data_IF_361878168354
#
_entry.id   IF_361878168354
#
_cell.length_a   1.000
_cell.length_b   1.000
_cell.length_c   1.000
_cell.angle_alpha   90.00
_cell.angle_beta   90.00
_cell.angle_gamma   90.00
#
_symmetry.space_group_name_H-M   'P 1'
#
loop_
_entity.id
_entity.type
_entity.pdbx_description
1 polymer ?
#
# COMPACT_ATOMS: atom_id res chain seq x y z
N UNK A 1 -9.93 58.68 42.12
CA UNK A 1 -9.02 58.13 40.75
C UNK A 1 -9.25 56.30 40.58
N UNK A 2 -9.84 56.23 39.66
CA UNK A 2 -10.10 54.67 40.07
C UNK A 2 -9.88 53.94 38.66
N UNK A 3 -8.36 52.95 38.50
CA UNK A 3 -7.70 52.33 38.12
C UNK A 3 -9.05 51.21 37.18
N UNK A 4 -9.30 50.88 36.49
CA UNK A 4 -9.87 49.85 35.37
C UNK A 4 -8.82 49.27 34.72
N UNK A 5 -8.47 48.02 35.57
CA UNK A 5 -7.72 46.74 34.90
C UNK A 5 -8.32 46.27 34.15
N UNK A 6 -8.02 46.03 32.53
CA UNK A 6 -8.67 45.09 31.30
C UNK A 6 -7.74 43.96 31.29
N UNK A 7 -7.78 42.95 31.86
CA UNK A 7 -7.80 41.62 31.34
C UNK A 7 -8.13 40.78 29.97
N UNK A 8 -7.40 41.25 29.26
CA UNK A 8 -7.63 40.78 27.69
C UNK A 8 -7.42 38.88 27.65
N UNK A 9 -8.08 38.21 27.65
CA UNK A 9 -8.11 36.95 27.76
C UNK A 9 -7.76 36.38 26.20
N UNK A 10 -6.59 35.88 26.14
CA UNK A 10 -6.19 35.07 24.94
C UNK A 10 -6.80 33.50 24.84
N UNK A 11 -7.69 33.80 23.92
CA UNK A 11 -8.24 32.02 23.38
C UNK A 11 -7.25 31.78 22.10
N UNK A 12 -6.14 31.13 23.03
CA UNK A 12 -5.51 29.98 21.70
C UNK A 12 -6.79 28.70 20.97
N UNK A 13 -7.00 28.85 20.12
CA UNK A 13 -7.56 28.04 19.07
C UNK A 13 -6.59 26.87 18.47
N UNK A 14 -6.61 25.56 19.53
CA UNK A 14 -5.44 24.62 19.18
C UNK A 14 -6.70 23.94 18.27
N UNK A 15 -6.01 24.27 16.46
CA UNK A 15 -6.45 23.62 15.71
C UNK A 15 -6.06 21.85 15.42
N UNK A 16 -6.70 21.20 15.89
CA UNK A 16 -6.85 19.87 16.01
C UNK A 16 -6.58 19.42 14.75
N UNK A 17 -5.48 19.44 13.72
CA UNK A 17 -5.53 19.12 12.62
C UNK A 17 -5.26 17.48 12.82
N UNK A 18 -7.07 16.94 12.21
CA UNK A 18 -7.10 15.51 11.65
C UNK A 18 -6.41 15.10 11.05
N UNK A 19 -5.36 14.25 11.49
CA UNK A 19 -4.35 13.35 10.56
C UNK A 19 -5.64 12.52 9.89
N UNK A 20 -5.62 12.13 8.55
CA UNK A 20 -6.16 11.59 7.51
C UNK A 20 -5.37 10.04 7.73
N UNK A 21 -6.14 9.20 8.66
CA UNK A 21 -5.68 7.55 8.41
C UNK A 21 -6.01 7.12 7.43
N UNK A 22 -5.40 7.74 6.04
CA UNK A 22 -5.93 6.86 5.09
C UNK A 22 -4.84 5.88 5.10
N UNK A 23 -5.16 4.92 4.64
CA UNK A 23 -4.41 3.38 4.29
C UNK A 23 -3.43 3.57 3.09
N UNK A 24 -2.33 3.67 4.30
CA UNK A 24 -0.65 4.35 2.77
C UNK A 24 -0.78 3.13 2.79
N UNK A 25 0.14 3.22 1.09
CA UNK A 25 0.91 2.26 0.55
C UNK A 25 2.46 2.37 0.36
N UNK A 26 3.39 1.92 1.26
CA UNK A 26 4.53 2.06 1.62
C UNK A 26 5.36 1.16 0.24
N UNK A 27 6.15 1.72 -0.52
CA UNK A 27 6.91 1.08 -1.75
C UNK A 27 7.56 0.09 -1.58
N UNK A 28 7.79 -1.12 -1.64
CA UNK A 28 8.78 -2.30 -1.20
C UNK A 28 8.55 -2.37 0.30
N UNK A 29 7.64 -2.16 1.07
CA UNK A 29 7.41 -2.69 2.78
C UNK A 29 5.73 -3.15 2.72
N UNK A 30 4.60 -2.74 2.12
CA UNK A 30 3.42 -2.74 2.50
C UNK A 30 2.15 -1.55 2.43
N UNK A 31 1.02 -2.49 2.33
CA UNK A 31 0.25 -1.42 2.27
C UNK A 31 -1.33 -1.50 3.25
N UNK A 32 -1.91 -0.47 4.38
CA UNK A 32 -2.98 -0.64 5.17
C UNK A 32 -2.16 -0.82 6.50
N UNK A 33 -0.83 -0.64 6.76
CA UNK A 33 -0.02 -0.67 7.36
C UNK A 33 0.79 -2.41 7.99
N UNK A 34 0.38 -2.78 6.96
CA UNK A 34 0.63 -4.19 6.91
C UNK A 34 2.25 -4.66 6.50
N UNK A 35 3.03 -5.43 6.85
CA UNK A 35 4.22 -5.33 6.23
C UNK A 35 4.20 -7.06 5.34
N UNK A 36 5.51 -7.06 4.70
CA UNK A 36 5.60 -8.47 4.25
C UNK A 36 6.68 -9.20 5.19
N UNK A 37 6.41 -10.31 5.45
CA UNK A 37 6.89 -11.30 6.37
C UNK A 37 5.76 -11.51 7.75
N UNK A 38 5.01 -10.68 7.79
CA UNK A 38 4.39 -10.74 9.06
C UNK A 38 3.50 -12.11 9.14
N UNK A 39 3.03 -12.92 10.29
CA UNK A 39 2.28 -13.49 9.73
C UNK A 39 0.99 -13.34 9.68
N UNK A 40 0.12 -14.52 9.55
CA UNK A 40 -1.50 -14.70 9.63
C UNK A 40 -1.93 -14.13 10.90
N UNK A 41 -1.34 -14.36 12.30
CA UNK A 41 -2.07 -13.82 13.56
C UNK A 41 -1.55 -12.22 13.69
N UNK A 42 0.10 -11.93 13.05
CA UNK A 42 -0.45 -10.13 13.05
C UNK A 42 -1.12 -9.67 12.01
N UNK A 43 -0.97 -9.94 10.85
CA UNK A 43 -2.04 -9.53 10.53
C UNK A 43 -3.33 -9.33 10.59
N UNK A 44 -4.20 -10.50 11.77
CA UNK A 44 -5.09 -10.47 12.18
C UNK A 44 -5.46 -9.17 13.04
N UNK A 45 -4.34 -9.34 14.22
CA UNK A 45 -3.95 -8.05 14.96
C UNK A 45 -4.39 -6.96 14.41
N UNK A 46 -3.47 -6.64 13.33
CA UNK A 46 -3.53 -5.25 12.92
C UNK A 46 -4.67 -4.73 12.10
N UNK A 47 -5.35 -5.38 11.24
CA UNK A 47 -6.87 -4.76 10.75
C UNK A 47 -7.71 -6.02 10.45
N UNK A 48 -7.71 -6.91 11.17
CA UNK A 48 -9.56 -7.54 11.46
C UNK A 48 -9.17 -9.03 11.02
N UNK A 49 -10.60 -9.70 11.09
CA UNK A 49 -10.60 -10.85 10.05
C UNK A 49 -11.15 -10.45 8.87
N UNK A 50 -10.04 -11.27 7.67
CA UNK A 50 -10.50 -11.00 6.51
C UNK A 50 -12.16 -11.19 6.19
N UNK A 51 -12.94 -10.60 5.14
CA UNK A 51 -13.91 -10.69 5.09
C UNK A 51 -13.85 -12.23 3.76
N UNK A 52 -12.85 -12.73 3.37
CA UNK A 52 -12.78 -13.74 2.53
C UNK A 52 -11.29 -14.59 3.06
N UNK A 53 -11.53 -15.57 3.20
CA UNK A 53 -9.96 -16.59 3.03
C UNK A 53 -9.91 -18.15 1.52
N UNK A 54 -9.04 -17.37 0.74
CA UNK A 54 -8.95 -18.51 -0.48
C UNK A 54 -7.84 -19.05 0.01
N UNK A 55 -7.86 -20.12 -0.82
CA UNK A 55 -6.93 -20.87 -0.55
C UNK A 55 -6.91 -22.06 -1.71
N UNK A 56 -5.44 -22.72 -1.63
CA UNK A 56 -4.82 -23.16 -3.28
C UNK A 56 -3.48 -23.65 -3.37
N UNK A 57 -2.90 -24.19 -4.36
CA UNK A 57 -1.44 -24.38 -4.75
C UNK A 57 -1.52 -24.18 -6.20
N UNK A 58 -0.42 -23.96 -6.42
CA UNK A 58 0.12 -23.79 -7.45
C UNK A 58 1.06 -24.95 -7.85
N UNK A 59 2.18 -24.65 -9.42
CA UNK A 59 2.98 -25.51 -9.48
C UNK A 59 4.15 -25.99 -8.38
N UNK A 60 4.53 -24.36 -8.00
CA UNK A 60 5.29 -23.45 -7.16
C UNK A 60 4.90 -23.86 -5.24
N UNK A 61 4.12 -24.30 -5.63
CA UNK A 61 3.83 -24.78 -3.78
C UNK A 61 1.81 -24.18 -3.26
N UNK A 62 2.12 -24.18 -2.28
CA UNK A 62 0.46 -23.75 -1.76
C UNK A 62 0.03 -22.13 -1.47
N UNK A 63 -0.61 -22.12 -1.63
CA UNK A 63 -1.49 -20.72 -1.39
C UNK A 63 -2.29 -20.07 -0.28
N UNK A 64 -2.19 -19.14 0.45
CA UNK A 64 -3.65 -18.65 1.33
C UNK A 64 -3.73 -17.35 0.94
N UNK A 65 -4.71 -16.63 0.55
CA UNK A 65 -4.84 -14.84 -0.06
C UNK A 65 -6.23 -14.73 0.98
N UNK A 66 -6.15 -13.54 1.83
CA UNK A 66 -7.02 -12.83 2.42
C UNK A 66 -7.41 -11.61 1.93
N UNK A 67 -8.74 -11.91 1.86
CA UNK A 67 -9.40 -10.75 0.98
C UNK A 67 -9.86 -9.86 2.14
N UNK A 68 -9.68 -8.55 2.16
CA UNK A 68 -9.97 -7.33 2.62
C UNK A 68 -10.86 -6.35 2.00
N UNK A 69 -11.39 -5.44 1.76
CA UNK A 69 -12.34 -4.26 1.36
C UNK A 69 -11.58 -3.61 0.52
N UNK A 70 -10.21 -3.32 0.80
CA UNK A 70 -9.31 -2.40 -0.16
C UNK A 70 -8.49 -3.22 -0.72
N UNK A 71 -7.69 -4.37 0.04
CA UNK A 71 -6.92 -4.88 -0.37
C UNK A 71 -6.82 -6.54 -0.25
N UNK A 72 -5.71 -7.39 -0.38
CA UNK A 72 -5.57 -8.93 -0.30
C UNK A 72 -4.26 -8.69 -0.07
N UNK A 73 -4.05 -10.08 0.71
CA UNK A 73 -2.78 -10.11 1.36
C UNK A 73 -2.35 -11.87 1.50
N UNK A 74 -1.71 -12.30 0.40
CA UNK A 74 -0.99 -13.86 0.47
C UNK A 74 0.35 -14.12 0.83
N UNK A 75 -0.13 -15.38 1.68
CA UNK A 75 0.44 -15.65 2.39
C UNK A 75 1.01 -16.94 1.20
N UNK A 76 2.31 -17.48 0.72
CA UNK A 76 2.75 -18.47 -0.33
C UNK A 76 3.72 -19.29 0.31
N UNK A 77 3.61 -20.42 0.29
CA UNK A 77 4.51 -21.74 0.85
C UNK A 77 5.12 -21.69 2.21
N UNK A 78 4.10 -20.54 3.09
CA UNK A 78 4.95 -20.83 4.42
C UNK A 78 3.53 -19.51 5.40
N UNK A 79 3.87 -19.16 6.58
CA UNK A 79 2.64 -18.51 7.22
C UNK A 79 2.87 -17.14 7.32
N UNK A 80 3.66 -16.92 6.42
CA UNK A 80 4.10 -15.48 6.30
C UNK A 80 3.70 -14.52 5.11
N UNK A 81 3.60 -13.30 5.05
CA UNK A 81 2.99 -12.67 4.08
C UNK A 81 4.12 -12.36 2.63
N UNK A 82 3.59 -13.04 1.62
CA UNK A 82 4.53 -12.71 0.61
C UNK A 82 4.17 -11.69 -0.30
N UNK A 83 2.99 -11.34 -0.32
CA UNK A 83 2.18 -10.61 -1.63
C UNK A 83 1.29 -9.82 -0.90
N UNK A 84 0.99 -8.44 -1.00
CA UNK A 84 -0.13 -7.68 -0.64
C UNK A 84 0.10 -6.94 -2.13
N UNK A 85 -1.54 -6.69 -2.43
CA UNK A 85 -2.04 -6.26 -3.98
C UNK A 85 -3.70 -5.34 -3.47
N UNK A 86 -3.58 -3.94 -4.19
CA UNK A 86 -4.60 -3.19 -4.26
C UNK A 86 -5.16 -3.01 -5.25
N UNK A 87 -6.38 -2.58 -5.45
CA UNK A 87 -7.45 -2.05 -6.67
C UNK A 87 -8.29 -0.87 -6.18
N UNK A 88 -7.68 -0.35 -4.78
CA UNK A 88 -8.66 0.37 -4.43
C UNK A 88 -8.00 2.17 -4.70
N UNK A 89 -8.79 2.82 -4.77
CA UNK A 89 -8.37 4.07 -4.76
C UNK A 89 -8.12 4.61 -3.40
N UNK A 90 -8.83 3.71 -3.02
CA UNK A 90 -8.61 4.88 -1.17
C UNK A 90 -7.20 4.57 -0.71
N UNK A 91 -5.98 3.83 -1.06
CA UNK A 91 -5.28 3.55 -0.75
C UNK A 91 -3.74 4.11 -2.01
N UNK A 92 -3.08 5.13 -0.87
CA UNK A 92 -1.90 5.92 -1.60
C UNK A 92 -0.90 6.05 -0.94
N UNK A 93 0.02 6.37 -1.40
CA UNK A 93 1.50 6.35 -1.05
C UNK A 93 1.35 7.96 -0.64
N UNK A 94 2.44 8.14 -0.15
CA UNK A 94 2.42 9.66 0.72
C UNK A 94 2.85 10.78 -0.26
N UNK A 95 3.37 10.70 -1.00
CA UNK A 95 3.15 11.29 -2.26
C UNK A 95 1.84 11.02 -3.39
N UNK A 96 0.78 10.65 -2.75
CA UNK A 96 -0.48 10.43 -3.42
C UNK A 96 -0.76 9.67 -4.40
N UNK A 97 0.50 8.94 -4.91
CA UNK A 97 0.08 7.49 -5.99
C UNK A 97 -0.98 7.23 -5.19
N UNK A 98 -1.82 6.48 -6.33
CA UNK A 98 -2.54 5.18 -6.16
C UNK A 98 -3.04 4.39 -7.32
N UNK A 99 -3.98 4.04 -7.36
CA UNK A 99 -5.05 3.35 -8.16
C UNK A 99 -5.45 4.93 -8.88
N UNK A 100 -5.51 4.54 -10.24
CA UNK A 100 -6.08 6.09 -10.93
C UNK A 100 -5.22 7.07 -11.48
N UNK A 101 -4.18 7.08 -10.55
CA UNK A 101 -2.66 8.00 -11.08
C UNK A 101 -2.17 7.67 -12.29
N UNK A 102 -1.90 8.86 -12.80
CA UNK A 102 -1.46 8.59 -14.61
C UNK A 102 -0.33 8.11 -14.31
N UNK A 103 0.52 7.22 -15.39
CA UNK A 103 1.75 6.86 -15.88
C UNK A 103 2.86 7.69 -15.42
N UNK A 104 2.94 8.85 -15.78
CA UNK A 104 3.57 10.32 -15.64
C UNK A 104 3.58 10.11 -14.53
N UNK A 105 2.39 10.87 -13.61
CA UNK A 105 2.69 10.78 -12.02
C UNK A 105 3.26 9.80 -11.51
N UNK A 106 3.13 8.54 -11.52
CA UNK A 106 3.82 7.47 -10.85
C UNK A 106 5.24 8.51 -11.29
N UNK A 107 5.70 8.35 -12.73
CA UNK A 107 7.27 8.80 -12.85
C UNK A 107 8.16 9.67 -11.96
N UNK A 108 7.53 10.74 -11.98
CA UNK A 108 7.43 12.14 -11.46
C UNK A 108 7.35 12.25 -9.95
N UNK A 109 6.66 11.29 -9.18
CA UNK A 109 6.56 11.27 -7.73
C UNK A 109 7.04 9.78 -7.02
N UNK A 110 7.26 8.60 -7.69
CA UNK A 110 7.80 7.33 -6.87
C UNK A 110 9.06 7.08 -7.54
N UNK A 111 9.83 7.79 -6.40
CA UNK A 111 11.76 7.54 -6.66
C UNK A 111 12.18 6.17 -6.70
N UNK A 112 12.74 6.50 -7.64
CA UNK A 112 13.38 5.09 -7.86
C UNK A 112 12.66 4.48 -9.31
N UNK A 113 11.94 4.84 -9.56
CA UNK A 113 11.16 3.77 -10.32
C UNK A 113 11.09 3.78 -11.93
N UNK A 114 11.35 2.81 -12.46
CA UNK A 114 11.21 2.43 -13.81
C UNK A 114 9.74 1.71 -14.39
N UNK A 115 9.63 2.47 -15.64
CA UNK A 115 8.28 2.36 -16.32
C UNK A 115 8.76 1.54 -18.10
N UNK A 116 8.26 0.66 -18.14
CA UNK A 116 8.62 0.00 -18.97
C UNK A 116 7.16 -0.98 -19.68
N UNK A 117 7.47 -1.47 -21.06
CA UNK A 117 6.38 -2.12 -21.39
C UNK A 117 6.71 -3.85 -22.13
N UNK A 118 6.91 -4.95 -21.55
CA UNK A 118 6.88 -5.59 -21.72
C UNK A 118 6.05 -6.85 -21.78
N UNK A 119 6.26 -7.76 -23.14
CA UNK A 119 5.26 -8.39 -23.46
C UNK A 119 3.91 -8.27 -23.27
N UNK A 120 3.78 -6.85 -23.87
CA UNK A 120 2.23 -6.15 -24.03
C UNK A 120 1.75 -5.87 -22.73
N UNK A 121 2.64 -6.13 -21.14
CA UNK A 121 2.23 -6.05 -19.92
C UNK A 121 2.78 -4.04 -19.62
N UNK A 122 2.29 -3.02 -19.54
CA UNK A 122 2.69 -1.94 -19.83
C UNK A 122 2.62 -1.66 -17.42
N UNK A 123 3.89 -1.09 -17.16
CA UNK A 123 3.99 -1.19 -15.88
C UNK A 123 5.02 -0.12 -15.62
N UNK A 124 4.92 0.31 -14.51
CA UNK A 124 5.88 0.91 -13.56
C UNK A 124 6.48 0.06 -12.19
N UNK A 125 8.15 -0.16 -12.06
CA UNK A 125 8.38 -0.64 -10.40
C UNK A 125 9.02 -0.55 -9.91
N UNK A 126 9.01 -1.05 -8.53
CA UNK A 126 10.58 -0.01 -7.75
C UNK A 126 10.76 -1.55 -7.72
N UNK A 127 12.22 -1.55 -7.11
CA UNK A 127 13.15 -2.72 -6.90
C UNK A 127 13.59 -3.43 -7.75
N UNK A 128 13.97 -4.79 -7.45
CA UNK A 128 15.15 -5.44 -8.60
C UNK A 128 14.15 -7.00 -9.10
N UNK A 129 13.85 -6.60 -9.93
CA UNK A 129 13.44 -8.33 -10.47
C UNK A 129 14.56 -9.77 -10.44
N UNK A 130 14.32 -9.78 -9.25
CA UNK A 130 15.64 -11.19 -8.68
C UNK A 130 14.68 -11.87 -7.75
N UNK A 131 14.81 -13.29 -7.53
CA UNK A 131 14.04 -14.30 -6.48
C UNK A 131 14.30 -13.62 -5.46
N UNK A 132 13.69 -14.01 -4.46
CA UNK A 132 13.69 -13.24 -3.02
C UNK A 132 13.62 -11.96 -3.08
N UNK A 133 13.48 -11.45 -4.05
CA UNK A 133 13.35 -9.35 -3.46
C UNK A 133 12.09 -8.81 -3.63
N UNK A 134 12.18 -7.49 -2.95
CA UNK A 134 11.25 -7.11 -3.35
C UNK A 134 10.95 -6.08 -4.05
N UNK A 135 9.49 -6.03 -4.39
CA UNK A 135 9.36 -5.18 -5.74
C UNK A 135 7.91 -4.62 -5.82
N UNK A 136 7.63 -3.49 -5.92
CA UNK A 136 6.47 -2.75 -6.19
C UNK A 136 6.14 -2.20 -7.21
N UNK A 137 5.26 -3.06 -7.61
CA UNK A 137 4.89 -2.71 -8.99
C UNK A 137 3.21 -2.35 -9.56
N UNK A 138 3.49 -1.20 -9.77
CA UNK A 138 2.41 -0.22 -10.46
C UNK A 138 1.61 -0.77 -12.09
N UNK A 139 0.75 -1.67 -12.07
CA UNK A 139 0.12 -2.17 -13.52
C UNK A 139 -0.58 -0.90 -13.85
N UNK A 140 -0.55 -1.01 -15.02
CA UNK A 140 -0.66 0.48 -15.85
C UNK A 140 -2.05 -0.29 -17.17
N UNK A 141 -3.47 0.75 -17.49
CA UNK A 141 -4.21 0.01 -17.87
C UNK A 141 -4.40 1.48 -18.52
N UNK A 142 -4.88 1.45 -19.51
CA UNK A 142 -5.37 2.92 -20.19
C UNK A 142 -4.59 4.16 -20.02
N UNK A 143 -3.21 4.19 -19.72
CA UNK A 143 -2.05 4.82 -19.07
C UNK A 143 -2.62 5.39 -17.77
N UNK A 144 -3.25 4.82 -16.96
CA UNK A 144 -3.47 4.74 -15.52
C UNK A 144 -3.10 3.56 -15.06
N UNK A 145 -2.82 3.22 -13.57
CA UNK A 145 -2.76 2.40 -12.55
C UNK A 145 -3.74 1.89 -12.35
N UNK A 146 -4.31 0.64 -12.53
CA UNK A 146 -5.21 -0.24 -12.28
C UNK A 146 -4.83 -0.96 -11.25
N UNK A 147 -3.57 -1.22 -11.00
CA UNK A 147 -3.54 -2.31 -9.77
C UNK A 147 -2.14 -1.58 -8.73
N UNK A 148 -1.96 -1.93 -7.65
CA UNK A 148 -0.73 -1.90 -6.94
C UNK A 148 -0.20 -3.39 -6.16
N UNK A 149 0.81 -3.83 -6.89
CA UNK A 149 1.36 -5.24 -5.79
C UNK A 149 2.42 -4.78 -5.44
N UNK A 150 2.89 -5.24 -3.65
CA UNK A 150 4.23 -5.05 -2.80
C UNK A 150 4.52 -7.01 -2.45
N UNK A 151 5.41 -7.25 -2.95
CA UNK A 151 5.61 -8.77 -2.57
C UNK A 151 7.16 -9.20 -2.70
N UNK A 152 7.27 -10.41 -2.83
CA UNK A 152 8.87 -11.05 -3.59
C UNK A 152 8.62 -11.77 -4.81
N UNK A 153 9.47 -11.48 -5.35
CA UNK A 153 9.88 -11.74 -6.89
C UNK A 153 10.11 -13.32 -6.49
N UNK A 154 9.09 -14.41 -7.34
CA UNK A 154 9.05 -15.83 -6.90
C UNK A 154 9.75 -16.32 -8.69
N UNK A 155 10.12 -17.09 -8.69
CA UNK A 155 10.35 -17.95 -9.64
C UNK A 155 9.48 -18.48 -10.37
#
# INVERSE_FOLDING_TARGET
MRMLFLTATCCLLLTATAAATGSRIVPQQGIAGLRLGMTEAQVKSKVGLPGKVERGRTEIGPYTTYRYPTHTVTFFAGPEVTQMRTVSPKERTASGIGVGSTRSAVRAKVPGVKCLVEFGYDHCYVGIWTPGRTITDFSIHKGRVARITIGYVID
#
